data_IF_602365908847
#
_entry.id   IF_602365908847
#
_cell.length_a   1.000
_cell.length_b   1.000
_cell.length_c   1.000
_cell.angle_alpha   90.00
_cell.angle_beta   90.00
_cell.angle_gamma   90.00
#
_symmetry.space_group_name_H-M   'P 1'
#
loop_
_entity.id
_entity.type
_entity.pdbx_description
1 polymer ?
#
# COMPACT_ATOMS: atom_id res chain seq x y z
N UNK A 1 38.09 -16.18 8.40
CA UNK A 1 37.17 -15.12 9.15
C UNK A 1 35.98 -15.48 8.41
N UNK A 2 34.51 -15.42 9.12
CA UNK A 2 33.44 -15.75 8.93
C UNK A 2 32.61 -14.63 8.23
N UNK A 3 32.39 -15.67 6.78
CA UNK A 3 31.34 -14.37 5.72
C UNK A 3 30.68 -13.46 6.68
N UNK A 4 30.24 -12.07 6.28
CA UNK A 4 29.38 -11.38 6.39
C UNK A 4 28.10 -11.44 5.61
N UNK A 5 27.09 -11.96 6.90
CA UNK A 5 25.66 -12.28 6.35
C UNK A 5 24.85 -11.00 6.14
N UNK A 6 24.94 -10.44 4.94
CA UNK A 6 23.95 -9.38 4.38
C UNK A 6 22.70 -9.91 5.21
N UNK A 7 21.57 -9.58 5.83
CA UNK A 7 20.44 -9.89 6.11
C UNK A 7 19.53 -9.69 4.86
N UNK A 8 18.82 -10.86 4.71
CA UNK A 8 18.07 -11.58 4.08
C UNK A 8 17.06 -10.36 4.31
N UNK A 9 16.56 -9.16 3.23
CA UNK A 9 15.46 -8.06 3.13
C UNK A 9 15.03 -8.59 2.56
N UNK A 10 13.80 -9.19 2.55
CA UNK A 10 12.81 -9.29 1.46
C UNK A 10 12.63 -8.22 0.65
N UNK A 11 13.32 -8.58 -0.69
CA UNK A 11 12.99 -7.37 -2.08
C UNK A 11 11.94 -7.61 -2.20
N UNK A 12 10.73 -6.77 -2.34
CA UNK A 12 10.09 -6.41 -1.88
C UNK A 12 9.15 -7.21 -3.76
N UNK A 13 8.38 -8.80 -3.32
CA UNK A 13 8.24 -9.06 -4.62
C UNK A 13 7.96 -8.54 -5.77
N UNK A 14 9.04 -9.15 -7.22
CA UNK A 14 9.13 -8.71 -8.39
C UNK A 14 7.76 -7.93 -9.07
N UNK A 15 6.86 -8.40 -8.87
CA UNK A 15 5.54 -7.21 -9.02
C UNK A 15 5.33 -5.75 -8.87
N UNK A 16 6.06 -5.34 -8.01
CA UNK A 16 6.38 -4.08 -7.34
C UNK A 16 7.66 -3.26 -7.65
N UNK A 17 8.44 -4.09 -8.53
CA UNK A 17 9.43 -2.69 -9.19
C UNK A 17 9.41 -1.77 -9.91
N UNK A 18 9.90 -0.76 -9.23
CA UNK A 18 9.76 0.46 -9.36
C UNK A 18 9.02 1.55 -9.04
N UNK A 19 7.79 0.43 -7.72
CA UNK A 19 7.23 1.68 -7.04
C UNK A 19 8.25 2.05 -6.05
N UNK A 20 8.68 3.29 -6.08
CA UNK A 20 9.15 3.83 -4.56
C UNK A 20 8.84 4.15 -3.37
N UNK A 21 7.33 4.36 -3.21
CA UNK A 21 6.95 4.49 -1.64
C UNK A 21 5.51 3.76 -1.79
N UNK A 22 4.90 2.55 -0.43
CA UNK A 22 4.38 2.25 -0.45
C UNK A 22 3.32 2.35 0.86
N UNK A 23 2.63 3.09 0.49
CA UNK A 23 1.44 3.67 1.61
C UNK A 23 0.41 2.65 2.38
N UNK A 24 0.61 1.63 3.09
CA UNK A 24 -0.53 1.05 3.31
C UNK A 24 -1.78 1.76 4.76
N UNK A 25 -2.54 1.78 3.94
CA UNK A 25 -3.99 2.36 5.01
C UNK A 25 -4.91 1.26 5.48
N UNK A 26 -4.89 1.55 6.55
CA UNK A 26 -5.61 0.22 7.38
C UNK A 26 -7.27 0.94 8.34
N UNK A 27 -7.63 0.23 9.30
CA UNK A 27 -8.20 0.54 10.36
C UNK A 27 -8.60 -0.61 10.69
N UNK A 28 -9.35 -0.65 12.14
CA UNK A 28 -9.37 -1.77 13.36
C UNK A 28 -10.95 -1.50 13.16
N UNK A 29 -12.07 -0.86 12.26
CA UNK A 29 -13.35 -0.91 12.61
C UNK A 29 -13.84 -0.37 11.13
N UNK A 30 -14.67 -1.09 10.51
CA UNK A 30 -15.83 -0.41 9.01
C UNK A 30 -15.97 0.92 9.44
N UNK A 31 -16.51 1.53 8.61
CA UNK A 31 -17.04 2.94 8.15
C UNK A 31 -16.01 4.32 8.79
N UNK A 32 -15.05 3.98 9.62
CA UNK A 32 -13.99 5.17 9.81
C UNK A 32 -13.61 6.04 8.53
N UNK A 33 -13.94 5.38 7.27
CA UNK A 33 -13.57 6.95 6.53
C UNK A 33 -12.06 5.83 5.24
N UNK A 34 -11.43 4.96 5.65
CA UNK A 34 -10.31 4.17 5.33
C UNK A 34 -9.95 4.49 4.03
N UNK A 35 -10.96 4.00 3.31
CA UNK A 35 -11.28 4.20 1.49
C UNK A 35 -11.02 5.67 1.17
N UNK A 36 -12.04 6.14 2.07
CA UNK A 36 -12.02 7.71 1.71
C UNK A 36 -10.85 8.73 1.50
N UNK A 37 -10.21 8.42 2.89
CA UNK A 37 -8.73 9.03 3.23
C UNK A 37 -7.66 8.12 2.00
N UNK A 38 -7.63 7.09 1.70
CA UNK A 38 -6.61 6.29 0.40
C UNK A 38 -7.04 7.54 -0.04
N UNK A 39 -8.16 7.16 -0.90
CA UNK A 39 -8.94 8.19 -2.25
C UNK A 39 -8.28 9.64 -2.61
N UNK A 40 -8.30 10.32 -1.03
CA UNK A 40 -8.33 11.66 -1.45
C UNK A 40 -6.49 11.89 -0.80
N UNK A 41 -5.84 11.17 -0.38
CA UNK A 41 -4.63 10.62 -0.44
C UNK A 41 -3.74 10.69 -1.67
N UNK A 42 -4.49 9.71 -2.67
CA UNK A 42 -4.02 9.13 -3.78
C UNK A 42 -4.18 10.59 -4.89
N UNK A 43 -5.27 11.21 -4.52
CA UNK A 43 -5.68 12.47 -5.44
C UNK A 43 -5.27 13.54 -5.15
N UNK A 44 -4.49 13.86 -3.43
CA UNK A 44 -3.46 15.05 -3.99
C UNK A 44 -1.81 14.43 -4.36
N UNK A 45 -1.63 13.25 -4.23
CA UNK A 45 -0.06 12.94 -4.60
C UNK A 45 -0.03 12.78 -5.89
N UNK A 46 -1.49 12.95 -6.71
CA UNK A 46 -1.43 13.09 -8.55
C UNK A 46 -1.28 14.30 -8.56
N UNK A 47 -2.24 15.23 -7.93
CA UNK A 47 -1.97 16.66 -7.72
C UNK A 47 -0.85 16.99 -8.21
N UNK A 48 -0.18 16.84 -7.07
CA UNK A 48 1.27 17.29 -7.19
C UNK A 48 2.32 16.20 -7.99
N UNK A 49 1.95 15.80 -8.78
CA UNK A 49 2.49 15.54 -10.26
C UNK A 49 3.15 13.66 -10.28
N UNK A 50 2.75 13.27 -9.22
CA UNK A 50 3.63 12.05 -8.47
C UNK A 50 2.88 10.63 -9.59
N UNK A 51 3.55 9.79 -10.17
CA UNK A 51 2.42 8.50 -10.03
C UNK A 51 2.04 8.21 -8.88
N UNK A 52 0.69 7.64 -9.22
CA UNK A 52 0.29 6.81 -8.16
C UNK A 52 -0.86 5.98 -8.11
N UNK A 53 -0.55 4.57 -8.01
CA UNK A 53 -1.42 4.03 -7.36
C UNK A 53 -2.05 3.50 -6.57
N UNK A 54 -3.59 3.09 -6.62
CA UNK A 54 -4.31 2.79 -5.50
C UNK A 54 -4.72 1.48 -5.92
N UNK A 55 -4.28 0.01 -4.59
CA UNK A 55 -4.98 -1.00 -4.55
C UNK A 55 -5.56 -1.36 -3.59
N UNK A 56 -6.71 -1.56 -4.21
CA UNK A 56 -7.87 -2.17 -2.70
C UNK A 56 -7.52 -3.43 -1.94
N UNK A 57 -7.00 -3.65 -1.02
CA UNK A 57 -6.52 -5.12 -0.29
C UNK A 57 -7.95 -5.65 0.55
N UNK A 58 -9.50 -4.84 0.58
CA UNK A 58 -10.53 -5.35 1.71
C UNK A 58 -10.88 -6.60 0.98
N UNK A 59 -10.40 -7.76 1.22
CA UNK A 59 -10.59 -9.23 0.91
C UNK A 59 -11.84 -9.23 1.57
N UNK A 60 -12.59 -9.00 2.07
CA UNK A 60 -14.06 -8.81 3.15
C UNK A 60 -14.75 -7.35 2.32
N UNK A 61 -14.99 -7.31 1.35
CA UNK A 61 -16.46 -6.64 1.02
C UNK A 61 -17.79 -7.09 1.77
N UNK A 62 -18.57 -6.44 1.88
CA UNK A 62 -19.79 -6.40 2.63
C UNK A 62 -20.77 -7.30 1.91
N UNK A 63 -20.57 -8.49 2.73
CA UNK A 63 -20.62 -9.77 2.17
C UNK A 63 -22.62 -9.36 2.95
N UNK A 64 -23.01 -9.29 1.91
CA UNK A 64 -24.69 -9.45 1.98
C UNK A 64 -24.91 -10.58 0.91
N UNK A 65 -25.92 -11.69 1.68
CA UNK A 65 -26.03 -12.36 0.78
C UNK A 65 -27.07 -12.42 -0.36
#
# INVERSE_FOLDING_TARGET
>A
MPAESTPDNPSPAPMLAGVRHIIPIASGKGGVGKSATALNLALALAQDGQRVGLLDADIYGPSQP
#
